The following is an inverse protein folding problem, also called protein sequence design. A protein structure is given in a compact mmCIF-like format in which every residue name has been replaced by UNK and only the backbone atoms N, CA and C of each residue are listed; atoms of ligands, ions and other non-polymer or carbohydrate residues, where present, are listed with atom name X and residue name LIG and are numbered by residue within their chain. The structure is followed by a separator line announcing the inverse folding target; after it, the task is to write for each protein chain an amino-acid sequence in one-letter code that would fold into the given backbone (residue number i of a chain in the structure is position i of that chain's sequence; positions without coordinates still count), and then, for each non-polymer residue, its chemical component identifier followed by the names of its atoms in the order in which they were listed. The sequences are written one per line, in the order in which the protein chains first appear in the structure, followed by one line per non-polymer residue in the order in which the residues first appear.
data_IF_883942395679
#
_entry.id   IF_883942395679
#
_cell.length_a   1.000
_cell.length_b   1.000
_cell.length_c   1.000
_cell.angle_alpha   90.00
_cell.angle_beta   90.00
_cell.angle_gamma   90.00
#
_symmetry.space_group_name_H-M   'P 1'
#
loop_
_entity.id
_entity.type
_entity.pdbx_description
1 polymer ?
#
# COMPACT_ATOMS: atom_id res chain seq x y z
N UNK A 1 -15.94 -4.67 -21.17
CA UNK A 1 -14.84 -4.38 -20.40
C UNK A 1 -13.49 -4.33 -21.18
N UNK A 2 -13.06 -3.00 -21.34
CA UNK A 2 -11.91 -2.86 -22.03
C UNK A 2 -10.66 -3.53 -21.51
N UNK A 3 -9.83 -3.71 -22.31
CA UNK A 3 -8.93 -4.47 -22.45
C UNK A 3 -7.78 -3.72 -20.83
N UNK A 4 -7.59 -2.55 -20.84
CA UNK A 4 -6.49 -1.72 -20.39
C UNK A 4 -7.38 -1.73 -19.02
N UNK A 5 -8.60 -2.11 -18.80
CA UNK A 5 -9.59 -2.27 -17.47
C UNK A 5 -9.08 -4.00 -16.86
N UNK A 6 -8.92 -4.44 -18.12
CA UNK A 6 -8.41 -5.96 -17.60
C UNK A 6 -7.22 -6.20 -17.27
N UNK A 7 -6.03 -5.55 -17.38
CA UNK A 7 -5.24 -5.54 -17.28
C UNK A 7 -4.66 -4.97 -15.82
N UNK A 8 -5.30 -4.11 -15.54
CA UNK A 8 -5.62 -3.00 -14.38
C UNK A 8 -6.14 -4.01 -13.25
N UNK A 9 -7.02 -4.43 -13.49
CA UNK A 9 -7.75 -5.68 -12.65
C UNK A 9 -6.87 -6.50 -12.31
N UNK A 10 -5.94 -6.97 -13.81
CA UNK A 10 -4.31 -8.27 -13.54
C UNK A 10 -3.80 -7.70 -12.33
N UNK A 11 -3.25 -6.62 -12.87
CA UNK A 11 -2.08 -6.09 -11.90
C UNK A 11 -2.22 -5.83 -10.14
N UNK A 12 -3.62 -5.25 -10.13
CA UNK A 12 -4.26 -5.27 -8.43
C UNK A 12 -4.18 -6.85 -7.94
N UNK A 13 -4.80 -7.85 -8.86
CA UNK A 13 -4.20 -9.42 -8.09
C UNK A 13 -3.44 -9.74 -8.59
N UNK A 14 -2.64 -9.25 -9.05
CA UNK A 14 -0.65 -10.04 -9.05
C UNK A 14 -0.14 -9.08 -7.76
N UNK A 15 -0.17 -8.00 -7.54
CA UNK A 15 0.08 -7.01 -6.82
C UNK A 15 -0.60 -7.61 -4.96
N UNK A 16 -2.05 -8.09 -4.89
CA UNK A 16 -2.08 -8.44 -3.85
C UNK A 16 -1.95 -10.35 -3.16
N UNK A 17 -1.74 -10.52 -4.58
CA UNK A 17 -1.15 -11.96 -4.12
C UNK A 17 0.41 -12.15 -4.48
N UNK A 18 0.98 -11.15 -4.40
CA UNK A 18 2.77 -10.82 -4.07
C UNK A 18 2.62 -10.77 -2.52
N UNK A 19 1.68 -9.59 -2.10
CA UNK A 19 2.15 -9.14 -0.91
C UNK A 19 1.12 -10.46 0.25
N UNK A 20 0.26 -10.94 -0.37
CA UNK A 20 -0.15 -11.99 0.88
C UNK A 20 1.37 -13.00 0.53
N UNK A 21 1.85 -13.20 -0.41
CA UNK A 21 2.80 -14.30 -0.65
C UNK A 21 3.92 -13.98 0.22
N UNK A 22 4.28 -12.93 0.29
CA UNK A 22 5.19 -12.02 1.24
C UNK A 22 4.74 -12.09 2.51
N UNK A 23 3.28 -12.09 2.71
CA UNK A 23 3.31 -11.70 4.14
C UNK A 23 3.41 -13.15 4.98
N UNK A 24 2.79 -14.13 3.86
CA UNK A 24 3.27 -15.88 4.37
C UNK A 24 4.50 -16.06 4.49
N UNK A 25 5.63 -15.65 3.80
CA UNK A 25 6.82 -16.39 3.52
C UNK A 25 7.51 -15.62 4.90
N UNK A 26 7.63 -14.39 5.41
CA UNK A 26 7.87 -13.55 6.44
C UNK A 26 7.29 -13.92 7.94
N UNK A 27 5.72 -14.51 7.65
CA UNK A 27 5.78 -14.80 8.61
C UNK A 27 6.06 -16.28 9.84
N UNK A 28 6.31 -16.53 11.28
CA UNK A 28 6.86 -17.50 11.99
C UNK A 28 5.66 -18.56 12.23
N UNK A 29 4.15 -17.98 12.08
CA UNK A 29 2.93 -18.33 12.16
C UNK A 29 2.02 -18.18 11.58
N UNK A 30 1.81 -18.64 10.08
CA UNK A 30 1.13 -17.76 9.34
C UNK A 30 -0.50 -17.43 9.40
N UNK A 31 -1.16 -17.26 9.56
CA UNK A 31 -2.72 -16.65 9.88
C UNK A 31 -3.40 -17.16 8.73
N UNK A 32 -3.26 -18.49 8.36
CA UNK A 32 -4.26 -19.11 7.21
C UNK A 32 -5.65 -18.67 6.80
N UNK A 33 -6.18 -18.32 7.91
CA UNK A 33 -7.55 -18.16 7.81
C UNK A 33 -7.57 -16.81 6.97
N UNK A 34 -6.94 -15.79 7.51
CA UNK A 34 -6.83 -14.38 7.08
C UNK A 34 -6.33 -14.27 5.51
N UNK A 35 -5.55 -15.09 5.07
CA UNK A 35 -5.03 -16.02 4.19
C UNK A 35 -6.01 -15.90 2.99
N UNK A 36 -7.31 -16.99 3.38
CA UNK A 36 -8.45 -17.16 2.85
C UNK A 36 -9.39 -16.24 2.34
N UNK A 37 -9.44 -15.29 3.34
CA UNK A 37 -10.63 -14.09 3.36
C UNK A 37 -9.85 -13.06 2.01
N UNK A 38 -8.23 -12.58 2.66
CA UNK A 38 -7.67 -11.89 1.66
C UNK A 38 -8.19 -12.71 0.34
N UNK A 39 -8.07 -13.35 -0.34
CA UNK A 39 -8.08 -14.06 -1.60
C UNK A 39 -9.53 -13.88 -2.11
N UNK A 40 -10.49 -14.34 -1.70
CA UNK A 40 -12.07 -14.17 -1.68
C UNK A 40 -11.97 -12.62 -1.82
N UNK A 41 -11.67 -11.53 -0.79
CA UNK A 41 -11.38 -10.27 -1.14
C UNK A 41 -10.61 -9.62 -2.19
N UNK A 42 -9.81 -10.33 -2.89
CA UNK A 42 -9.07 -9.98 -3.95
C UNK A 42 -9.96 -10.04 -5.15
N UNK A 43 -10.28 -11.68 -5.52
CA UNK A 43 -11.58 -11.67 -6.52
C UNK A 43 -12.15 -10.87 -6.22
N UNK A 44 -12.86 -10.24 -5.73
CA UNK A 44 -14.16 -9.05 -5.26
C UNK A 44 -13.48 -8.60 -5.67
N UNK A 45 -12.60 -7.49 -5.53
CA UNK A 45 -12.35 -6.31 -5.66
C UNK A 45 -11.61 -6.25 -6.99
N UNK A 46 -11.12 -7.11 -7.72
CA UNK A 46 -11.21 -7.55 -9.31
C UNK A 46 -12.29 -7.33 -9.80
N UNK A 47 -13.60 -7.70 -9.30
CA UNK A 47 -14.60 -7.50 -9.89
C UNK A 47 -15.58 -6.00 -9.87
N UNK A 48 -15.72 -5.97 -8.43
CA UNK A 48 -16.51 -5.06 -8.29
C UNK A 48 -14.99 -3.73 -8.10
N UNK A 49 -14.06 -3.05 -8.53
CA UNK A 49 -13.43 -2.68 -7.69
C UNK A 49 -13.94 -0.87 -7.15
N UNK A 50 -14.94 -0.27 -7.30
CA UNK A 50 -15.70 0.53 -6.87
C UNK A 50 -16.61 0.79 -5.35
N UNK A 51 -16.05 -0.48 -5.13
CA UNK A 51 -16.63 -0.71 -3.94
C UNK A 51 -15.94 -0.23 -2.25
N UNK A 52 -16.52 -0.19 -1.48
CA UNK A 52 -16.05 0.45 -0.21
C UNK A 52 -14.70 -1.43 0.42
N UNK A 53 -15.24 -2.22 -0.35
CA UNK A 53 -14.77 -3.73 0.33
C UNK A 53 -13.40 -3.29 -0.53
N UNK A 54 -13.27 -2.51 -1.24
CA UNK A 54 -11.28 -2.54 -1.77
C UNK A 54 -10.50 -1.89 -0.90
N UNK A 55 -11.39 -1.23 0.33
CA UNK A 55 -11.00 -0.48 1.26
C UNK A 55 -10.05 -1.70 2.64
N UNK A 56 -11.13 -2.45 2.72
CA UNK A 56 -11.40 -3.20 3.37
C UNK A 56 -10.12 -4.23 3.07
N UNK A 57 -10.33 -4.99 1.76
CA UNK A 57 -8.87 -5.41 1.10
C UNK A 57 -7.81 -4.89 1.71
N UNK A 58 -7.17 -3.52 1.52
CA UNK A 58 -5.89 -2.38 1.82
C UNK A 58 -5.97 -3.05 3.02
N UNK A 59 -6.69 -2.18 3.81
CA UNK A 59 -6.57 -2.45 5.60
C UNK A 59 -6.47 -3.87 6.13
N UNK A 60 -7.16 -4.72 5.68
CA UNK A 60 -6.85 -6.19 5.89
C UNK A 60 -5.65 -6.59 5.77
N UNK A 61 -5.26 -6.16 4.95
CA UNK A 61 -3.52 -6.49 4.24
C UNK A 61 -2.60 -6.42 5.10
N UNK A 62 -2.93 -5.00 5.58
CA UNK A 62 -2.10 -4.09 6.45
C UNK A 62 -2.27 -4.78 7.81
N UNK A 63 -3.51 -5.10 8.40
CA UNK A 63 -3.77 -5.90 9.54
C UNK A 63 -3.17 -7.19 9.47
N UNK A 64 -3.03 -7.88 8.38
CA UNK A 64 -2.86 -9.30 8.26
C UNK A 64 -0.84 -9.32 8.68
N UNK A 65 -0.56 -8.01 7.60
CA UNK A 65 1.08 -7.94 8.22
C UNK A 65 1.19 -7.47 8.96
N UNK A 66 0.95 -6.54 10.09
CA UNK A 66 1.11 -6.44 11.22
C UNK A 66 1.09 -7.22 12.40
N UNK A 67 0.10 -7.98 12.15
CA UNK A 67 -0.47 -9.48 13.09
C UNK A 67 0.73 -10.74 13.17
N UNK A 68 1.21 -10.60 11.37
CA UNK A 68 1.67 -12.13 11.46
C UNK A 68 3.30 -11.81 10.84
N UNK A 69 3.80 -10.74 10.45
CA UNK A 69 5.09 -10.65 10.29
C UNK A 69 5.59 -9.49 11.22
N UNK A 70 6.95 -10.38 12.11
CA UNK A 70 7.86 -9.56 12.82
C UNK A 70 8.48 -8.48 12.78
N UNK A 71 9.36 -7.37 12.98
CA UNK A 71 10.04 -6.63 12.89
C UNK A 71 11.27 -7.39 12.54
N UNK A 72 11.91 -6.54 11.41
CA UNK A 72 13.03 -7.31 10.65
C UNK A 72 13.95 -7.94 11.94
N UNK A 73 14.84 -8.29 11.51
CA UNK A 73 16.53 -8.88 12.25
C UNK A 73 17.24 -8.53 11.77
N UNK A 74 17.53 -8.81 10.37
CA UNK A 74 18.02 -9.00 9.22
C UNK A 74 18.03 -8.04 8.40
N UNK A 75 18.83 -7.66 7.49
CA UNK A 75 19.16 -6.76 6.05
C UNK A 75 18.06 -7.33 4.91
N UNK A 76 18.11 -8.85 4.89
CA UNK A 76 17.77 -9.07 3.70
C UNK A 76 15.96 -9.51 4.06
N UNK A 77 15.86 -9.60 5.61
CA UNK A 77 14.20 -8.91 5.47
C UNK A 77 13.96 -7.95 5.67
N UNK A 78 14.41 -6.88 5.81
CA UNK A 78 14.37 -5.37 5.29
C UNK A 78 14.13 -4.95 3.96
N UNK A 79 14.68 -6.05 3.26
CA UNK A 79 14.49 -5.93 1.52
C UNK A 79 13.00 -6.36 1.19
N UNK A 80 12.76 -7.49 1.73
CA UNK A 80 11.24 -8.36 1.79
C UNK A 80 10.36 -7.18 2.14
N UNK A 81 10.41 -6.63 3.27
CA UNK A 81 9.89 -6.01 3.83
C UNK A 81 9.25 -4.49 2.81
N UNK A 82 10.36 -3.97 2.16
CA UNK A 82 10.49 -2.94 1.75
C UNK A 82 9.42 -3.42 0.31
N UNK A 83 10.07 -4.35 -0.56
CA UNK A 83 9.10 -5.41 -1.33
C UNK A 83 7.67 -5.54 -1.16
N UNK A 84 7.28 -5.94 -0.06
CA UNK A 84 6.13 -5.79 0.32
C UNK A 84 5.62 -4.39 0.53
N UNK A 85 5.64 -3.65 1.12
CA UNK A 85 5.81 -2.50 1.20
C UNK A 85 5.02 -1.74 -0.40
N UNK A 86 5.83 -1.77 -1.26
CA UNK A 86 5.77 -1.63 -2.97
C UNK A 86 4.60 -2.55 -3.56
N UNK A 87 4.22 -3.49 -3.12
CA UNK A 87 3.61 -4.24 -3.38
C UNK A 87 2.20 -3.79 -2.73
N UNK A 88 2.23 -3.28 -1.56
CA UNK A 88 0.63 -2.86 -1.22
C UNK A 88 0.25 -0.96 -2.27
N UNK A 89 1.78 -0.58 -2.21
CA UNK A 89 1.53 0.71 -3.16
C UNK A 89 0.85 0.68 -3.96
N UNK A 90 1.38 -0.29 -5.08
CA UNK A 90 1.07 -0.79 -6.39
C UNK A 90 -0.76 -1.60 -6.05
N UNK A 91 -0.84 -1.73 -5.55
CA UNK A 91 -2.23 -2.43 -5.47
C UNK A 91 -3.35 -1.29 -5.20
N UNK A 92 -3.24 -0.46 -4.24
CA UNK A 92 -3.68 1.04 -4.01
C UNK A 92 -3.95 1.56 -5.11
N UNK A 93 -2.10 1.96 -5.90
CA UNK A 93 -2.33 2.80 -6.82
C UNK A 93 -3.08 2.25 -8.44
N UNK A 94 -3.65 0.42 -7.71
CA UNK A 94 -4.12 -0.21 -8.84
C UNK A 94 -6.32 0.02 -8.27
N UNK A 95 -5.91 0.01 -7.71
CA UNK A 95 -7.53 -0.06 -7.13
C UNK A 95 -8.09 1.42 -7.19
N UNK A 96 -7.34 2.42 -6.91
CA UNK A 96 -8.08 3.45 -6.79
C UNK A 96 -8.22 4.27 -8.35
N UNK A 97 -7.15 3.63 -9.19
CA UNK A 97 -7.02 4.12 -10.69
C UNK A 97 -8.37 3.25 -11.40
N UNK A 98 -8.79 1.89 -10.86
CA UNK A 98 -9.98 1.26 -11.24
C UNK A 98 -11.16 1.74 -11.06
N UNK A 99 -11.01 2.36 -10.11
CA UNK A 99 -12.39 2.92 -9.21
C UNK A 99 -12.59 4.45 -9.76
N UNK A 100 -11.34 5.03 -10.79
CA UNK A 100 -11.69 6.37 -10.95
C UNK A 100 -12.09 6.36 -12.52
N UNK A 101 -12.35 5.27 -13.14
CA UNK A 101 -12.74 5.23 -14.18
C UNK A 101 -13.96 4.03 -14.81
N UNK A 102 -14.62 4.65 -15.37
CA UNK A 102 -15.95 3.66 -15.91
C UNK A 102 -14.74 2.36 -16.52
N UNK A 103 -15.64 1.18 -16.30
CA UNK A 103 -15.13 0.08 -16.77
C UNK A 103 -15.02 -0.44 -18.64
N UNK A 104 -15.97 0.50 -19.29
CA UNK A 104 -16.41 0.75 -20.46
C UNK A 104 -15.25 1.22 -21.28
N UNK A 105 -14.78 2.27 -20.67
CA UNK A 105 -13.68 3.63 -20.99
C UNK A 105 -12.16 3.07 -20.93
N UNK A 106 -11.25 2.90 -21.70
CA UNK A 106 -10.14 2.01 -21.78
C UNK A 106 -9.36 3.88 -21.27
N UNK A 107 -8.02 3.48 -20.37
CA UNK A 107 -6.87 4.35 -19.61
C UNK A 107 -6.03 5.40 -20.64
N UNK A 108 -6.57 6.66 -20.63
CA UNK A 108 -5.85 7.55 -21.35
C UNK A 108 -4.29 7.18 -21.14
N UNK A 109 -3.21 6.98 -22.06
CA UNK A 109 -2.04 6.46 -21.96
C UNK A 109 -1.26 7.89 -21.25
N UNK A 110 -1.85 9.08 -21.89
CA UNK A 110 -0.99 10.33 -20.90
C UNK A 110 -1.24 10.46 -19.23
N UNK A 111 -2.56 10.05 -18.73
CA UNK A 111 -3.17 10.03 -17.52
C UNK A 111 -1.87 8.39 -16.87
N UNK A 112 -2.31 7.41 -17.56
CA UNK A 112 -1.31 6.48 -16.87
C UNK A 112 -0.12 6.95 -16.84
N UNK A 113 0.49 7.14 -17.33
CA UNK A 113 2.01 7.77 -17.39
C UNK A 113 2.31 9.30 -16.54
N UNK A 114 1.61 9.91 -16.00
CA UNK A 114 1.21 10.96 -14.88
C UNK A 114 1.38 10.14 -13.60
N UNK A 115 0.53 9.29 -13.55
CA UNK A 115 0.02 8.36 -12.32
C UNK A 115 0.94 7.59 -11.97
N UNK A 116 1.56 7.08 -12.82
CA UNK A 116 2.60 5.64 -12.67
C UNK A 116 4.15 6.93 -12.41
N UNK A 117 4.53 7.82 -13.19
CA UNK A 117 5.42 8.67 -12.70
C UNK A 117 5.21 9.44 -11.06
N UNK A 118 4.13 9.54 -10.84
CA UNK A 118 3.73 10.34 -9.43
C UNK A 118 3.98 9.00 -8.42
N UNK A 119 3.64 7.86 -8.42
CA UNK A 119 3.60 6.78 -7.48
C UNK A 119 5.19 6.34 -7.11
N UNK A 120 5.64 6.19 -8.87
CA UNK A 120 7.31 6.10 -8.69
C UNK A 120 7.78 6.94 -7.75
N UNK A 121 7.45 8.05 -7.66
CA UNK A 121 8.33 9.98 -7.01
C UNK A 121 8.11 8.98 -5.45
N UNK A 122 6.73 8.86 -5.22
CA UNK A 122 6.11 8.47 -4.05
C UNK A 122 7.28 7.14 -3.29
N UNK A 123 7.40 6.13 -4.13
CA UNK A 123 8.02 5.17 -3.82
C UNK A 123 9.51 5.51 -3.77
N UNK A 124 9.76 6.13 -4.37
CA UNK A 124 11.50 6.35 -4.31
C UNK A 124 11.37 7.63 -3.18
N UNK A 125 10.80 8.48 -2.49
CA UNK A 125 10.56 9.18 -1.53
C UNK A 125 10.80 8.54 -0.11
N UNK A 126 10.08 6.81 -0.05
CA UNK A 126 10.00 6.33 1.14
C UNK A 126 10.83 5.69 1.39
N UNK A 127 12.18 5.23 0.43
CA UNK A 127 13.49 4.34 0.81
C UNK A 127 14.51 4.78 1.91
N UNK A 128 14.43 6.31 1.51
CA UNK A 128 15.51 6.58 2.64
C UNK A 128 14.67 6.63 3.82
N UNK A 129 13.63 6.84 4.33
CA UNK A 129 12.49 6.23 5.67
C UNK A 129 12.90 4.94 5.90
N UNK A 130 13.13 4.29 4.81
CA UNK A 130 13.18 2.60 5.07
C UNK A 130 14.04 2.29 5.59
N UNK A 131 15.44 3.31 5.10
CA UNK A 131 16.90 3.13 4.95
C UNK A 131 16.94 3.12 6.46
N UNK A 132 16.50 4.44 6.84
CA UNK A 132 16.61 4.92 8.42
C UNK A 132 16.49 4.32 9.60
N UNK A 133 14.90 3.80 9.00
CA UNK A 133 14.30 2.71 9.73
C UNK A 133 14.95 1.58 10.08
N UNK A 134 15.83 0.96 8.91
CA UNK A 134 16.55 -0.54 9.03
C UNK A 134 17.91 0.02 10.01
N UNK A 135 18.73 1.10 9.81
CA UNK A 135 19.70 1.94 10.58
C UNK A 135 19.30 1.62 12.36
N UNK A 136 18.07 2.81 12.18
CA UNK A 136 18.20 2.84 13.54
C UNK A 136 17.61 1.47 14.25
N UNK A 137 16.67 0.52 13.67
CA UNK A 137 15.93 -0.44 14.47
C UNK A 137 16.93 -1.65 14.91
N UNK A 138 18.84 -1.27 14.25
CA UNK A 138 19.58 -2.07 15.20
C UNK A 138 20.02 -1.56 16.05
N UNK A 139 19.86 -0.31 16.50
CA UNK A 139 19.89 0.34 17.98
C UNK A 139 19.07 -0.21 18.96
N UNK A 140 19.22 -1.18 19.81
CA UNK A 140 18.64 -1.49 20.74
C UNK A 140 18.01 -0.12 21.90
N UNK A 141 17.43 1.00 21.38
CA UNK A 141 17.38 1.90 22.48
C UNK A 141 15.64 1.13 22.76
N UNK A 142 15.93 0.92 24.29
CA UNK A 142 14.79 0.89 25.37
C UNK A 142 14.01 1.58 24.92
N UNK A 143 12.74 1.04 24.15
CA UNK A 143 11.45 2.13 23.69
C UNK A 143 11.12 3.24 24.34
N UNK A 144 11.23 4.06 24.02
CA UNK A 144 11.38 5.66 24.60
C UNK A 144 9.74 5.70 23.22
N UNK A 145 8.51 5.49 24.88
CA UNK A 145 7.20 5.29 23.87
C UNK A 145 6.94 6.84 23.30
N UNK A 146 7.29 7.83 24.12
CA UNK A 146 7.56 9.11 23.65
C UNK A 146 7.62 9.96 22.13
N UNK A 147 8.83 8.84 21.44
CA UNK A 147 9.10 8.94 20.12
C UNK A 147 8.63 8.02 18.84
N UNK A 148 7.43 7.36 19.29
CA UNK A 148 6.52 6.91 18.55
C UNK A 148 5.15 7.39 18.62
N UNK A 149 4.81 8.24 19.44
CA UNK A 149 3.74 9.09 20.08
C UNK A 149 4.11 10.46 18.88
N UNK A 150 5.35 10.94 18.93
CA UNK A 150 5.86 11.92 18.62
C UNK A 150 5.74 11.91 16.87
N UNK A 151 6.40 10.73 16.43
CA UNK A 151 6.18 10.03 14.52
C UNK A 151 4.82 10.29 14.37
N UNK A 152 4.15 9.68 15.44
CA UNK A 152 2.42 9.28 15.05
C UNK A 152 2.08 10.87 14.97
N UNK A 153 2.10 11.81 15.44
CA UNK A 153 1.79 13.45 15.94
C UNK A 153 2.62 13.70 14.54
N UNK A 154 3.71 13.65 14.46
CA UNK A 154 4.21 14.35 13.23
C UNK A 154 4.05 14.21 11.94
N UNK A 155 3.47 12.70 11.18
CA UNK A 155 2.88 12.13 10.61
C UNK A 155 1.52 12.90 10.13
N UNK A 156 0.81 12.81 11.56
CA UNK A 156 -0.42 13.17 11.84
C UNK A 156 -0.63 14.57 11.09
N UNK A 157 -0.03 15.70 11.34
CA UNK A 157 0.14 16.84 11.26
C UNK A 157 0.46 17.06 9.86
N UNK A 158 1.86 16.63 9.36
CA UNK A 158 2.34 16.63 7.80
C UNK A 158 0.97 16.36 6.70
N UNK A 159 -0.16 14.69 7.13
CA UNK A 159 -1.23 14.57 6.55
C UNK A 159 -2.26 15.55 6.66
N UNK A 160 -2.63 16.60 7.75
CA UNK A 160 -3.56 17.63 7.85
C UNK A 160 -2.91 18.81 7.07
N UNK A 161 -1.77 18.87 6.99
CA UNK A 161 -1.11 20.36 6.46
C UNK A 161 -1.07 20.12 4.83
N UNK A 162 -0.98 18.95 4.07
CA UNK A 162 -1.34 18.74 2.64
C UNK A 162 -2.54 18.42 2.67
N UNK A 163 -3.07 18.12 3.19
CA UNK A 163 -5.19 18.01 3.15
C UNK A 163 -5.45 19.61 2.93
N UNK A 164 -5.08 20.54 4.25
CA UNK A 164 -5.16 21.75 3.88
C UNK A 164 -4.90 22.74 2.41
N UNK A 165 -3.59 22.50 2.18
CA UNK A 165 -3.01 22.82 1.10
C UNK A 165 -3.96 22.83 -0.09
N UNK A 166 -4.00 21.11 -0.17
CA UNK A 166 -4.82 20.77 -1.10
C UNK A 166 -6.00 21.08 -1.59
N UNK A 167 -7.23 22.34 -0.56
CA UNK A 167 -8.14 22.33 -0.64
C UNK A 167 -8.37 24.01 -1.20
N UNK A 168 -7.01 24.86 -0.85
CA UNK A 168 -7.02 26.34 -1.58
C UNK A 168 -6.59 26.35 -3.17
N UNK A 169 -6.39 25.11 -3.50
CA UNK A 169 -5.81 25.20 -5.14
C UNK A 169 -7.64 24.97 -5.71
N UNK A 170 -8.74 24.66 -4.92
CA UNK A 170 -10.35 24.85 -5.36
C UNK A 170 -10.80 26.02 -5.95
N UNK A 171 -11.45 26.50 -7.01
CA UNK A 171 -12.15 27.72 -7.84
C UNK A 171 -13.11 27.39 -6.61
N UNK A 172 -13.50 29.33 -5.90
CA UNK A 172 -14.42 29.13 -5.36
C UNK A 172 -15.85 29.35 -6.26
N UNK A 173 -16.83 29.06 -5.55
CA UNK A 173 -18.10 28.86 -6.42
C UNK A 173 -18.30 30.63 -6.77
#
# INVERSE_FOLDING_TARGET
MSRSQLLLRGVLVLASMTLLALTLAASPQPIIVAAVVLVALTVYAAIEPDSGLVTVLLGSHALHWLAAVPVPDAPGAWVGLLAAAWAGLVLHLAASLAASLPGAVPVPSLSLRRWTRRGAVVAAATVPFWAVAMLSGRERVKGEVSLTYAAIAAVALLTFSVWLLSREDRPRP
#
